data_IF_015943584708
#
_entry.id   IF_015943584708
#
_cell.length_a   1.000
_cell.length_b   1.000
_cell.length_c   1.000
_cell.angle_alpha   90.00
_cell.angle_beta   90.00
_cell.angle_gamma   90.00
#
_symmetry.space_group_name_H-M   'P 1'
#
loop_
_entity.id
_entity.type
_entity.pdbx_description
1 polymer ?
#
# COMPACT_ATOMS: atom_id res chain seq x y z
N UNK A 1 -9.85 -0.19 -12.55
CA UNK A 1 -9.02 0.54 -12.07
C UNK A 1 -9.73 1.55 -11.74
N UNK A 2 -9.82 1.77 -10.41
CA UNK A 2 -10.95 2.91 -9.41
C UNK A 2 -9.92 3.55 -9.39
N UNK A 3 -9.93 4.55 -10.19
CA UNK A 3 -9.18 5.50 -9.68
C UNK A 3 -9.66 6.35 -7.64
N UNK A 4 -8.86 6.47 -6.96
CA UNK A 4 -9.02 6.81 -5.75
C UNK A 4 -8.83 8.42 -6.13
N UNK A 5 -10.12 9.30 -6.07
CA UNK A 5 -10.25 10.90 -6.62
C UNK A 5 -9.50 11.18 -5.09
N UNK A 6 -8.78 11.87 -5.48
CA UNK A 6 -8.43 13.07 -4.55
C UNK A 6 -9.09 13.72 -4.08
N UNK A 7 -10.12 13.50 -2.96
CA UNK A 7 -10.99 14.08 -2.01
C UNK A 7 -10.51 15.51 -1.73
N UNK A 8 -10.72 16.12 -2.03
CA UNK A 8 -10.24 17.56 -1.43
C UNK A 8 -10.41 17.90 -0.20
N UNK A 9 -9.48 17.71 0.92
CA UNK A 9 -10.02 17.92 2.56
C UNK A 9 -10.53 19.86 2.49
N UNK A 10 -11.93 19.62 2.63
CA UNK A 10 -12.39 20.85 2.51
C UNK A 10 -12.56 21.09 4.12
N UNK A 11 -12.30 21.70 4.88
CA UNK A 11 -12.44 22.33 6.15
C UNK A 11 -13.70 22.85 6.17
N UNK A 12 -14.66 22.47 6.95
CA UNK A 12 -15.69 23.45 7.32
C UNK A 12 -15.94 24.31 7.97
N UNK A 13 -16.98 24.77 8.07
CA UNK A 13 -16.88 26.35 8.70
C UNK A 13 -16.32 25.99 10.26
N UNK A 14 -16.96 25.02 10.62
CA UNK A 14 -16.58 24.63 12.24
C UNK A 14 -15.04 24.21 12.60
N UNK A 15 -14.49 24.55 11.93
CA UNK A 15 -12.60 23.94 11.95
C UNK A 15 -12.30 22.95 11.77
N UNK A 16 -13.62 21.41 11.97
CA UNK A 16 -13.45 19.89 11.95
C UNK A 16 -13.11 19.86 10.20
N UNK A 17 -12.01 19.18 10.59
CA UNK A 17 -11.40 18.54 8.87
C UNK A 17 -11.94 17.23 8.66
N UNK A 18 -12.42 16.86 9.27
CA UNK A 18 -13.49 15.05 9.44
C UNK A 18 -14.09 14.78 10.59
N UNK A 19 -15.81 15.40 10.10
CA UNK A 19 -16.25 15.19 11.69
C UNK A 19 -16.24 13.36 12.42
N UNK A 20 -16.33 12.21 11.25
CA UNK A 20 -15.60 10.95 10.81
C UNK A 20 -15.07 10.59 9.86
N UNK A 21 -13.57 10.29 10.23
CA UNK A 21 -12.71 9.41 9.50
C UNK A 21 -13.58 8.57 9.11
N UNK A 22 -14.38 7.84 7.77
CA UNK A 22 -14.88 6.57 7.47
C UNK A 22 -14.09 5.54 8.53
N UNK A 23 -14.09 4.95 9.04
CA UNK A 23 -13.46 3.68 9.99
C UNK A 23 -12.60 2.68 8.83
N UNK A 24 -12.03 2.77 8.85
CA UNK A 24 -10.81 1.82 7.71
C UNK A 24 -9.58 1.97 6.96
N UNK A 25 -8.86 1.10 7.38
CA UNK A 25 -7.61 1.30 6.10
C UNK A 25 -8.11 0.85 4.88
N UNK A 26 -7.22 1.60 4.25
CA UNK A 26 -6.92 1.21 2.53
C UNK A 26 -6.84 -0.05 2.36
N UNK A 27 -6.48 -1.11 3.09
CA UNK A 27 -6.40 -2.08 2.64
C UNK A 27 -7.38 -3.03 3.62
N UNK A 28 -8.91 -2.84 3.95
CA UNK A 28 -9.97 -3.50 4.63
C UNK A 28 -10.11 -4.18 3.62
N UNK A 29 -10.26 -5.52 4.19
CA UNK A 29 -10.60 -6.92 3.25
C UNK A 29 -9.88 -7.88 2.77
N UNK A 30 -8.02 -7.43 3.02
CA UNK A 30 -6.91 -8.01 2.31
C UNK A 30 -6.78 -9.67 2.98
N UNK A 31 -7.79 -10.15 3.78
CA UNK A 31 -7.22 -11.04 4.34
C UNK A 31 -6.58 -11.25 5.45
N UNK A 32 -5.78 -12.11 5.45
CA UNK A 32 -4.40 -12.15 6.74
C UNK A 32 -3.86 -10.89 7.19
N UNK A 33 -3.25 -10.68 8.26
CA UNK A 33 -2.61 -9.59 8.82
C UNK A 33 -0.78 -10.06 7.80
N UNK A 34 -0.34 -8.71 7.14
CA UNK A 34 0.48 -8.83 6.25
C UNK A 34 0.03 -9.49 4.92
N UNK A 35 -1.08 -9.23 4.46
CA UNK A 35 -1.68 -9.94 3.09
C UNK A 35 -0.79 -9.05 2.06
N UNK A 36 -0.96 -7.50 2.34
CA UNK A 36 -0.30 -6.29 1.54
C UNK A 36 1.01 -5.82 1.80
N UNK A 37 1.71 -6.09 0.85
CA UNK A 37 3.04 -5.87 1.37
C UNK A 37 3.51 -4.57 -0.21
N UNK A 38 4.51 -3.68 0.85
CA UNK A 38 5.35 -2.20 0.18
C UNK A 38 6.19 -2.60 -0.35
N UNK A 39 6.41 -2.60 -2.01
CA UNK A 39 7.77 -3.29 -2.76
C UNK A 39 8.61 -1.72 -2.68
N UNK A 40 9.97 -2.28 -2.08
CA UNK A 40 11.02 -1.50 -1.87
C UNK A 40 11.41 -0.97 -3.20
N UNK A 41 11.56 -1.47 -4.06
CA UNK A 41 11.48 -0.61 -5.76
C UNK A 41 10.73 0.75 -6.04
N UNK A 42 9.55 0.17 -6.34
CA UNK A 42 8.49 1.00 -6.53
C UNK A 42 7.26 1.64 -5.52
N UNK A 43 7.72 1.05 -4.46
CA UNK A 43 6.78 1.26 -2.90
C UNK A 43 5.48 1.40 -3.00
N UNK A 44 4.77 0.76 -4.16
CA UNK A 44 3.56 0.51 -4.03
C UNK A 44 2.89 -0.81 -3.75
N UNK A 45 2.17 -0.74 -2.84
CA UNK A 45 1.80 -2.19 -1.95
C UNK A 45 0.74 -2.93 -3.10
N UNK A 46 1.34 -4.06 -2.91
CA UNK A 46 0.78 -5.59 -3.53
C UNK A 46 0.62 -6.40 -2.54
N UNK A 47 0.27 -7.70 -3.38
CA UNK A 47 -0.77 -9.00 -2.21
C UNK A 47 0.90 -9.51 -1.88
N UNK A 48 1.11 -9.78 -1.12
CA UNK A 48 2.59 -10.43 -0.80
C UNK A 48 2.88 -12.31 -1.75
N UNK A 49 1.50 -12.58 -2.05
CA UNK A 49 1.80 -13.34 -2.82
C UNK A 49 2.02 -13.21 -4.18
N UNK A 50 1.84 -11.86 -4.81
CA UNK A 50 2.77 -11.42 -6.17
C UNK A 50 3.65 -10.85 -6.35
N UNK A 51 4.75 -11.60 -4.83
CA UNK A 51 6.16 -10.81 -5.09
C UNK A 51 7.28 -12.26 -4.16
N UNK A 52 8.16 -11.55 -3.95
CA UNK A 52 9.12 -12.36 -2.96
C UNK A 52 10.07 -11.38 -2.26
N UNK A 53 10.50 -12.74 -1.01
CA UNK A 53 11.67 -11.86 -0.52
C UNK A 53 13.02 -11.48 -1.47
N UNK A 54 13.89 -10.89 -1.04
CA UNK A 54 15.08 -11.04 -0.97
C UNK A 54 16.02 -9.96 -0.40
N UNK A 55 17.23 -10.26 0.02
CA UNK A 55 18.13 -9.67 0.64
C UNK A 55 18.73 -8.39 -0.13
N UNK A 56 18.13 -7.50 0.28
CA UNK A 56 18.73 -6.03 -0.40
C UNK A 56 18.97 -5.10 0.57
N UNK A 57 20.17 -4.34 0.78
CA UNK A 57 20.79 -3.35 2.05
C UNK A 57 21.40 -4.32 3.47
N UNK A 58 21.20 -5.74 3.12
CA UNK A 58 22.01 -6.37 4.20
C UNK A 58 20.26 -6.88 5.20
N UNK A 59 19.04 -6.88 4.51
CA UNK A 59 18.26 -6.71 5.07
C UNK A 59 17.59 -7.65 3.88
N UNK A 60 16.13 -8.54 4.43
CA UNK A 60 15.50 -9.18 3.47
C UNK A 60 14.29 -7.93 3.22
N UNK A 61 14.01 -7.49 1.82
CA UNK A 61 12.88 -6.99 2.01
C UNK A 61 11.95 -7.29 0.63
N UNK A 62 10.66 -6.52 0.74
CA UNK A 62 9.87 -6.98 -0.24
C UNK A 62 10.14 -6.63 -1.79
N UNK A 63 9.95 -7.44 -2.70
CA UNK A 63 9.56 -6.76 -4.17
C UNK A 63 8.42 -7.51 -4.54
N UNK A 64 7.98 -7.26 -5.74
CA UNK A 64 6.35 -7.24 -6.45
C UNK A 64 6.97 -7.69 -7.74
N UNK A 65 6.67 -8.71 -8.58
CA UNK A 65 6.84 -9.98 -9.99
C UNK A 65 7.39 -8.59 -10.38
N UNK A 66 6.96 -7.80 -11.13
CA UNK A 66 7.05 -6.29 -12.13
C UNK A 66 8.45 -5.84 -11.73
N UNK A 67 8.82 -5.70 -10.23
CA UNK A 67 10.03 -4.54 -9.92
C UNK A 67 11.16 -6.07 -9.71
N UNK A 68 10.70 -7.60 -9.38
CA UNK A 68 11.59 -8.29 -9.64
C UNK A 68 12.49 -8.42 -10.48
N UNK A 69 13.67 -8.08 -10.86
CA UNK A 69 14.57 -8.39 -12.03
C UNK A 69 14.59 -9.97 -11.93
N UNK A 70 13.88 -10.50 -12.49
CA UNK A 70 14.86 -11.97 -12.76
C UNK A 70 15.87 -12.09 -13.21
N UNK A 71 17.09 -12.86 -12.55
CA UNK A 71 18.30 -12.96 -13.12
C UNK A 71 17.89 -14.16 -13.80
N UNK A 72 18.90 -14.11 -14.74
CA UNK A 72 18.91 -15.19 -15.89
C UNK A 72 19.45 -16.60 -15.22
#
# INVERSE_FOLDING_TARGET
>A
MTYHKHESSEIKDDGLRYSKKKNGSPFEGTGRTGEMMSCIKCGTHKPRSSGSFRRFLNANHFFCGECRAVPA
#
